data_IF_136251233589
#
_entry.id   IF_136251233589
#
_cell.length_a   1.000
_cell.length_b   1.000
_cell.length_c   1.000
_cell.angle_alpha   90.00
_cell.angle_beta   90.00
_cell.angle_gamma   90.00
#
_symmetry.space_group_name_H-M   'P 1'
#
loop_
_entity.id
_entity.type
_entity.pdbx_description
1 polymer ?
#
# COMPACT_ATOMS: atom_id res chain seq x y z
N UNK A 1 -5.04 10.65 -15.30
CA UNK A 1 -5.63 11.21 -13.63
C UNK A 1 -4.77 10.04 -12.80
N UNK A 2 -4.19 11.09 -11.67
CA UNK A 2 -3.60 10.61 -10.42
C UNK A 2 -4.18 10.28 -9.25
N UNK A 3 -4.69 8.95 -8.57
CA UNK A 3 -5.70 8.43 -8.15
C UNK A 3 -5.02 8.76 -6.62
N UNK A 4 -4.59 9.60 -6.24
CA UNK A 4 -4.29 10.56 -4.80
C UNK A 4 -3.60 10.00 -4.30
N UNK A 5 -3.13 8.85 -4.63
CA UNK A 5 -1.58 7.97 -3.65
C UNK A 5 -0.94 8.75 -3.25
N UNK A 6 -0.09 9.32 -4.13
CA UNK A 6 1.09 9.96 -4.10
C UNK A 6 1.07 11.09 -2.96
N UNK A 7 -0.17 11.70 -2.63
CA UNK A 7 -0.20 12.36 -1.31
C UNK A 7 -0.03 11.68 0.12
N UNK A 8 -0.28 10.43 0.14
CA UNK A 8 0.14 9.49 1.74
C UNK A 8 1.18 8.94 1.31
N UNK A 9 1.54 8.34 0.47
CA UNK A 9 2.59 7.94 -0.03
C UNK A 9 4.44 8.04 -0.62
N UNK A 10 4.92 8.45 -0.64
CA UNK A 10 6.60 8.62 -1.15
C UNK A 10 6.88 7.44 -2.33
N UNK A 11 7.54 7.89 -3.12
CA UNK A 11 8.22 6.61 -3.84
C UNK A 11 9.42 6.88 -3.96
N UNK A 12 10.11 7.56 -2.53
CA UNK A 12 11.45 8.21 -2.90
C UNK A 12 12.26 7.13 -1.25
N UNK A 13 11.55 6.84 -0.84
CA UNK A 13 11.74 6.13 0.71
C UNK A 13 11.22 6.80 2.14
N UNK A 14 11.31 8.22 1.28
CA UNK A 14 11.12 9.14 2.62
C UNK A 14 9.03 8.89 3.72
N UNK A 15 9.44 8.53 4.65
CA UNK A 15 8.08 8.30 5.80
C UNK A 15 7.67 9.59 6.71
N UNK A 16 8.99 10.34 6.63
CA UNK A 16 8.98 11.64 7.81
C UNK A 16 7.58 12.69 6.87
N UNK A 17 6.88 12.91 7.71
CA UNK A 17 5.11 13.61 7.31
C UNK A 17 4.49 12.82 6.43
N UNK A 18 4.99 11.89 5.98
CA UNK A 18 4.18 11.08 5.45
C UNK A 18 2.79 10.06 5.87
N UNK A 19 1.52 9.70 5.54
CA UNK A 19 0.52 9.54 6.29
C UNK A 19 0.87 8.04 6.14
N UNK A 20 0.89 7.90 4.88
CA UNK A 20 1.26 6.06 4.29
C UNK A 20 2.76 5.74 4.67
N UNK A 21 2.92 4.51 4.02
CA UNK A 21 4.32 3.83 4.26
C UNK A 21 4.85 4.17 2.46
N UNK A 22 6.14 4.39 2.43
CA UNK A 22 6.46 4.56 0.95
C UNK A 22 6.43 3.03 0.32
N UNK A 23 6.45 3.13 -0.77
CA UNK A 23 6.04 2.17 -1.94
C UNK A 23 7.93 1.72 -2.83
N UNK A 24 8.79 2.91 -2.37
CA UNK A 24 10.09 2.54 -2.16
C UNK A 24 10.28 1.35 -1.98
N UNK A 25 11.25 0.14 -2.74
CA UNK A 25 11.41 -1.15 -2.29
C UNK A 25 10.27 -1.62 -1.37
N UNK A 26 9.15 -1.79 -2.14
CA UNK A 26 8.35 -2.41 -0.90
C UNK A 26 7.65 -3.95 -1.70
N UNK A 27 8.28 -3.85 -2.90
CA UNK A 27 7.72 -4.93 -3.44
C UNK A 27 8.71 -6.20 -2.84
N UNK A 28 8.11 -7.47 -2.44
CA UNK A 28 9.00 -8.74 -1.33
C UNK A 28 9.69 -8.19 -0.60
N UNK A 29 9.49 -7.37 0.43
CA UNK A 29 9.89 -6.71 1.73
C UNK A 29 8.76 -7.32 2.68
N UNK A 30 9.72 -7.76 3.85
CA UNK A 30 8.41 -8.34 4.42
C UNK A 30 7.20 -6.99 5.31
N UNK A 31 6.26 -7.64 5.89
CA UNK A 31 5.31 -6.21 6.27
C UNK A 31 5.10 -7.33 7.76
N UNK A 32 4.70 -6.22 8.57
CA UNK A 32 4.37 -6.54 9.94
C UNK A 32 3.02 -5.85 10.01
N UNK A 33 2.11 -7.07 10.60
CA UNK A 33 0.14 -6.34 10.87
C UNK A 33 0.01 -6.52 12.57
N UNK A 34 -0.61 -5.67 12.52
CA UNK A 34 -1.20 -5.84 14.13
C UNK A 34 -2.11 -6.80 14.25
N UNK A 35 -2.46 -7.64 13.37
CA UNK A 35 -2.97 -9.24 13.29
C UNK A 35 -2.63 -9.89 12.34
N UNK A 36 -2.27 -11.11 12.32
CA UNK A 36 -1.61 -12.07 11.86
C UNK A 36 -0.37 -12.33 11.49
N UNK A 37 0.58 -13.65 11.05
CA UNK A 37 1.75 -13.26 10.49
C UNK A 37 2.29 -12.30 9.66
N UNK A 38 3.52 -11.89 9.80
CA UNK A 38 4.32 -11.15 8.96
C UNK A 38 4.37 -11.87 8.03
N UNK A 39 3.91 -11.17 6.72
CA UNK A 39 4.19 -11.60 5.22
C UNK A 39 5.11 -10.42 4.38
N UNK A 40 5.53 -11.07 2.94
CA UNK A 40 6.17 -10.00 1.81
C UNK A 40 4.65 -9.25 1.74
N UNK A 41 5.81 -8.40 0.94
CA UNK A 41 4.57 -7.52 0.17
C UNK A 41 4.64 -7.71 -1.11
N UNK A 42 3.69 -9.01 -1.15
CA UNK A 42 3.53 -9.60 -2.93
C UNK A 42 2.52 -9.09 -3.35
N UNK A 43 2.11 -10.36 -4.74
CA UNK A 43 1.01 -9.02 -5.46
C UNK A 43 -0.86 -9.10 -4.66
N UNK A 44 -0.89 -10.32 -4.35
CA UNK A 44 -1.57 -10.62 -3.25
C UNK A 44 -2.13 -9.76 -2.38
N UNK A 45 -1.22 -9.62 -1.31
CA UNK A 45 -0.66 -8.23 -0.44
C UNK A 45 -1.34 -6.96 -1.17
N UNK A 46 -0.34 -6.29 -2.25
CA UNK A 46 -0.67 -4.76 -2.85
C UNK A 46 -2.32 -4.75 -3.23
N UNK A 47 -2.58 -6.05 -3.91
CA UNK A 47 -4.30 -5.87 -4.25
C UNK A 47 -5.29 -5.90 -3.38
N UNK A 48 -4.86 -6.65 -1.91
CA UNK A 48 -5.68 -6.56 -1.01
C UNK A 48 -5.47 -5.09 0.00
N UNK A 49 -4.74 -4.76 0.07
CA UNK A 49 -4.13 -3.40 0.39
C UNK A 49 -5.24 -2.49 -0.32
N UNK A 50 -4.78 -2.35 -2.04
CA UNK A 50 -5.78 -1.70 -2.67
C UNK A 50 -7.18 -1.33 -2.65
N UNK A 51 -7.87 -2.93 -2.90
CA UNK A 51 -9.18 -2.84 -2.71
C UNK A 51 -9.55 -2.59 -1.40
N UNK A 52 -8.81 -3.86 -0.19
CA UNK A 52 -9.43 -3.82 0.96
C UNK A 52 -8.71 -3.43 1.89
N UNK A 53 -8.52 -2.46 2.20
CA UNK A 53 -7.00 -1.81 3.30
C UNK A 53 -6.68 -2.12 4.80
N UNK A 54 -8.33 -2.61 5.45
CA UNK A 54 -8.64 -2.56 6.93
C UNK A 54 -8.15 -3.99 6.80
N UNK A 55 -7.85 -4.87 6.10
CA UNK A 55 -8.14 -6.31 6.14
C UNK A 55 -6.27 -6.66 7.17
N UNK A 56 -5.58 -5.89 6.20
CA UNK A 56 -4.38 -6.07 6.89
C UNK A 56 -3.71 -4.48 7.42
N UNK A 57 -3.86 -4.14 8.33
CA UNK A 57 -3.17 -2.63 8.55
C UNK A 57 -1.83 -2.97 9.22
N UNK A 58 -0.89 -2.49 8.65
CA UNK A 58 0.43 -2.41 9.10
C UNK A 58 0.34 -2.36 11.15
N UNK A 59 1.74 -2.81 11.52
CA UNK A 59 1.74 -2.43 13.09
C UNK A 59 2.43 -0.62 12.89
N UNK A 60 2.77 -0.82 12.39
CA UNK A 60 3.97 0.89 12.57
C UNK A 60 2.51 1.82 12.00
N UNK A 61 1.48 1.79 11.29
CA UNK A 61 0.75 2.61 11.41
C UNK A 61 -0.85 2.05 11.62
N UNK A 62 -0.74 1.46 12.91
CA UNK A 62 -1.79 1.15 13.72
C UNK A 62 -2.89 2.08 14.69
N UNK A 63 -1.63 3.04 14.56
CA UNK A 63 -2.57 4.29 15.81
C UNK A 63 -2.50 5.40 14.43
N UNK A 64 -3.09 5.29 13.37
CA UNK A 64 -2.78 6.43 12.01
C UNK A 64 -4.38 6.80 12.56
N UNK A 65 -4.95 7.79 12.64
CA UNK A 65 -6.37 8.04 12.74
C UNK A 65 -6.95 8.24 10.70
N UNK A 66 -6.27 8.32 10.16
CA UNK A 66 -5.93 8.23 8.83
C UNK A 66 -6.08 6.90 8.46
N UNK A 67 -7.08 6.05 7.59
CA UNK A 67 -7.02 5.17 7.05
C UNK A 67 -7.12 5.23 5.37
N UNK A 68 -6.04 4.41 5.09
CA UNK A 68 -5.96 3.91 3.77
C UNK A 68 -8.01 3.96 2.97
N UNK A 69 -7.78 4.60 2.15
CA UNK A 69 -9.03 4.32 1.30
C UNK A 69 -8.97 2.86 0.64
N UNK A 70 -10.69 2.59 0.64
CA UNK A 70 -10.67 1.21 -0.33
C UNK A 70 -11.00 2.00 -2.08
N UNK A 71 -10.35 1.34 -2.71
CA UNK A 71 -10.09 1.45 -3.87
C UNK A 71 -11.24 0.47 -5.18
N UNK A 72 -12.26 -0.24 -3.78
CA UNK A 72 -12.78 -1.27 -4.63
C UNK A 72 -14.08 -0.79 -5.28
N UNK A 73 -13.97 -0.79 -6.71
CA UNK A 73 -14.92 -0.45 -6.95
C UNK A 73 -15.01 0.86 -7.85
N UNK A 74 -13.95 1.78 -7.67
CA UNK A 74 -13.51 2.80 -8.06
C UNK A 74 -12.17 2.69 -9.06
N UNK A 75 -11.73 1.54 -9.06
CA UNK A 75 -10.93 1.11 -9.70
C UNK A 75 -11.03 -0.02 -10.45
N UNK A 76 -10.71 -0.43 -11.69
CA UNK A 76 -11.22 -1.45 -13.02
C UNK A 76 -9.81 -2.26 -12.56
N UNK A 77 -9.96 -3.74 -12.90
CA UNK A 77 -9.12 -4.19 -13.03
C UNK A 77 -7.74 -4.21 -13.45
N UNK A 78 -8.01 -3.77 -14.78
CA UNK A 78 -6.70 -3.12 -15.22
C UNK A 78 -5.87 -2.12 -14.38
N UNK A 79 -6.78 -1.05 -13.82
CA UNK A 79 -5.83 0.11 -13.24
C UNK A 79 -5.24 -0.60 -11.96
N UNK A 80 -5.71 -1.67 -11.29
CA UNK A 80 -5.25 -2.13 -10.25
C UNK A 80 -3.90 -3.30 -10.68
N UNK A 81 -4.51 -3.84 -12.05
CA UNK A 81 -3.07 -4.26 -12.06
C UNK A 81 -2.01 -3.54 -12.67
N UNK A 82 -1.72 -2.78 -13.02
CA UNK A 82 -1.30 -1.01 -13.62
C UNK A 82 -0.18 -0.53 -12.58
N UNK A 83 -1.35 -0.11 -11.36
CA UNK A 83 -0.72 -0.08 -10.13
C UNK A 83 0.30 -1.00 -9.32
N UNK A 84 0.06 -1.97 -9.43
CA UNK A 84 0.77 -3.33 -8.98
C UNK A 84 2.05 -3.03 -9.75
N UNK A 85 2.14 -3.08 -10.88
CA UNK A 85 3.21 -3.24 -11.88
C UNK A 85 4.14 -2.35 -11.44
N UNK A 86 3.46 -0.86 -11.52
CA UNK A 86 4.53 0.26 -11.32
C UNK A 86 5.02 0.12 -10.15
N UNK A 87 4.26 -0.56 -8.92
CA UNK A 87 4.76 -0.22 -7.71
C UNK A 87 5.91 -1.37 -7.87
N UNK A 88 6.13 -2.33 -8.29
CA UNK A 88 6.88 -3.20 -8.19
C UNK A 88 8.30 -2.87 -9.25
N UNK A 89 8.32 -1.79 -9.78
CA UNK A 89 9.02 -1.20 -10.72
C UNK A 89 9.54 -0.15 -9.59
N UNK A 90 9.61 0.59 -8.39
CA UNK A 90 9.68 1.30 -7.47
C UNK A 90 11.33 0.38 -6.53
N UNK A 91 12.27 0.34 -7.04
CA UNK A 91 13.09 -0.42 -6.06
C UNK A 91 13.58 0.75 -4.73
#
# INVERSE_FOLDING_TARGET
>A
ETMGCMACHSMDGSTSGRVGPTFAGLWGRSRSFVRGEDAAADEAYLRESILEPSRKVLRDYADSDIGMPSYQGVLSEWQVQSLIEWIKSLE
#
